data_IF_947075445564
#
_entry.id   IF_947075445564
#
_cell.length_a   1.000
_cell.length_b   1.000
_cell.length_c   1.000
_cell.angle_alpha   90.00
_cell.angle_beta   90.00
_cell.angle_gamma   90.00
#
_symmetry.space_group_name_H-M   'P 1'
#
loop_
_entity.id
_entity.type
_entity.pdbx_description
1 polymer ?
#
# COMPACT_ATOMS: atom_id res chain seq x y z
N UNK A 1 -74.10 13.62 -1.66
CA UNK A 1 -72.48 13.84 -2.93
C UNK A 1 -71.59 13.54 -1.86
N UNK A 2 -71.01 12.57 -1.21
CA UNK A 2 -69.75 12.31 -0.54
C UNK A 2 -68.60 11.84 -1.26
N UNK A 3 -67.69 13.18 -1.28
CA UNK A 3 -65.90 13.04 -1.55
C UNK A 3 -65.38 12.16 -0.59
N UNK A 4 -65.03 11.31 -1.21
CA UNK A 4 -63.97 10.57 -0.03
C UNK A 4 -62.51 11.29 -0.51
N UNK A 5 -61.96 11.70 0.03
CA UNK A 5 -60.55 12.18 -0.15
C UNK A 5 -59.75 10.56 0.35
N UNK A 6 -58.82 10.30 -0.68
CA UNK A 6 -57.93 9.01 -0.43
C UNK A 6 -56.71 9.81 -0.24
N UNK A 7 -56.03 9.83 1.00
CA UNK A 7 -54.84 10.35 1.49
C UNK A 7 -53.72 9.11 0.63
N UNK A 8 -52.81 9.58 0.35
CA UNK A 8 -51.51 8.69 -0.97
C UNK A 8 -50.48 9.21 0.65
N UNK A 9 -49.92 8.22 0.91
CA UNK A 9 -48.80 7.95 2.20
C UNK A 9 -47.72 7.89 1.21
N UNK A 10 -47.47 8.68 0.26
CA UNK A 10 -45.77 8.26 0.29
C UNK A 10 -44.71 7.83 0.71
N UNK A 11 -44.07 6.79 0.71
CA UNK A 11 -42.95 6.41 1.62
C UNK A 11 -41.53 6.25 1.18
N UNK A 12 -40.92 8.04 1.68
CA UNK A 12 -39.58 8.26 1.33
C UNK A 12 -38.45 7.40 2.13
N UNK A 13 -38.67 6.26 0.88
CA UNK A 13 -37.11 5.32 1.89
C UNK A 13 -35.84 6.29 1.22
N UNK A 14 -35.33 7.10 2.45
CA UNK A 14 -34.11 7.37 2.21
C UNK A 14 -33.02 5.96 2.16
N UNK A 15 -32.61 5.86 1.27
CA UNK A 15 -31.36 5.03 0.96
C UNK A 15 -30.13 6.04 1.41
N UNK A 16 -29.98 5.26 2.80
CA UNK A 16 -28.63 5.71 3.00
C UNK A 16 -27.55 4.83 2.45
N UNK A 17 -26.57 5.49 1.19
CA UNK A 17 -25.44 4.82 0.92
C UNK A 17 -24.38 5.07 2.07
N UNK A 18 -24.72 3.99 2.83
CA UNK A 18 -22.94 4.01 3.23
C UNK A 18 -21.88 3.86 1.86
N UNK A 19 -21.49 5.39 2.03
CA UNK A 19 -20.39 4.83 1.33
C UNK A 19 -18.95 4.35 2.45
N UNK A 20 -19.22 2.92 1.39
CA UNK A 20 -18.22 2.20 2.40
C UNK A 20 -16.86 2.50 1.40
N UNK A 21 -16.24 3.39 2.66
CA UNK A 21 -15.22 4.33 2.35
C UNK A 21 -13.97 2.90 2.60
N UNK A 22 -13.62 1.68 2.30
CA UNK A 22 -12.45 0.86 1.86
C UNK A 22 -11.47 1.86 1.41
N UNK A 23 -10.72 2.62 2.83
CA UNK A 23 -9.77 3.56 3.11
C UNK A 23 -8.58 2.58 3.82
N UNK A 24 -7.75 1.40 3.60
CA UNK A 24 -6.74 1.19 4.09
C UNK A 24 -5.67 2.16 3.90
N UNK A 25 -4.99 2.17 5.04
CA UNK A 25 -3.80 2.90 5.72
C UNK A 25 -3.94 3.84 6.03
N UNK A 26 -4.16 4.92 6.02
CA UNK A 26 -3.77 6.49 6.51
C UNK A 26 -5.39 6.83 7.63
N UNK A 27 -6.18 6.65 6.57
CA UNK A 27 -7.68 7.10 7.72
C UNK A 27 -7.62 6.46 8.69
N UNK A 28 -7.46 4.65 8.50
CA UNK A 28 -7.52 3.90 9.39
C UNK A 28 -6.58 3.97 10.86
N UNK A 29 -5.75 4.93 10.93
CA UNK A 29 -4.40 5.07 11.77
C UNK A 29 -4.64 6.83 12.01
N UNK A 30 -4.78 7.41 11.08
CA UNK A 30 -4.69 9.13 11.07
C UNK A 30 -6.24 9.62 10.94
N UNK A 31 -6.41 10.79 11.39
CA UNK A 31 -7.32 11.47 11.52
C UNK A 31 -7.10 12.46 10.04
N UNK A 32 -7.78 12.20 8.86
CA UNK A 32 -7.38 13.37 7.49
C UNK A 32 -7.69 14.59 7.69
N UNK A 33 -8.97 14.66 8.70
CA UNK A 33 -9.41 15.85 8.61
C UNK A 33 -8.82 17.37 9.51
N UNK A 34 -8.18 16.73 9.94
CA UNK A 34 -7.63 17.24 11.59
C UNK A 34 -5.61 17.56 11.45
N UNK A 35 -5.45 18.53 11.58
CA UNK A 35 -4.07 19.16 11.55
C UNK A 35 -3.46 19.55 12.78
N UNK A 36 -2.82 18.51 13.49
CA UNK A 36 -2.11 19.14 14.94
C UNK A 36 -0.29 19.68 14.38
N UNK A 37 -0.11 20.97 15.35
CA UNK A 37 1.62 21.40 15.58
C UNK A 37 1.75 21.06 16.40
N UNK A 38 2.74 20.53 16.50
CA UNK A 38 3.72 20.15 17.61
C UNK A 38 5.22 21.01 17.12
N UNK A 39 5.57 21.97 18.50
CA UNK A 39 6.87 22.56 18.72
C UNK A 39 7.35 21.39 19.40
N UNK A 40 8.80 21.50 19.47
CA UNK A 40 9.41 21.13 20.31
C UNK A 40 11.09 20.70 19.79
N UNK A 41 11.75 19.59 20.20
CA UNK A 41 13.02 19.59 20.02
C UNK A 41 13.51 17.84 19.41
N UNK A 42 13.95 18.04 18.33
CA UNK A 42 14.05 16.42 17.76
C UNK A 42 14.80 15.52 19.12
N UNK A 43 14.13 14.20 19.37
CA UNK A 43 14.72 13.43 20.39
C UNK A 43 15.24 12.35 19.57
N UNK A 44 15.05 11.74 18.69
CA UNK A 44 15.27 10.91 17.62
C UNK A 44 14.63 10.47 16.18
N UNK A 45 15.49 9.82 15.04
CA UNK A 45 14.74 9.49 14.38
C UNK A 45 15.43 8.36 13.47
N UNK A 46 14.38 7.65 13.51
CA UNK A 46 14.18 6.33 13.65
C UNK A 46 14.17 6.60 11.54
N UNK A 47 15.59 5.65 10.76
CA UNK A 47 15.14 5.59 9.50
C UNK A 47 15.34 4.30 8.94
N UNK A 48 13.96 4.07 8.91
CA UNK A 48 13.84 2.58 9.25
C UNK A 48 12.87 2.15 8.14
N UNK A 49 12.69 0.63 7.73
CA UNK A 49 11.67 0.18 7.07
C UNK A 49 10.10 -0.71 7.77
N UNK A 50 9.27 -0.76 7.93
CA UNK A 50 8.39 -0.22 6.80
C UNK A 50 7.98 1.10 6.70
N UNK A 51 7.88 1.75 8.28
CA UNK A 51 7.71 3.36 8.58
C UNK A 51 9.06 3.88 9.01
N UNK A 52 9.65 4.93 9.00
CA UNK A 52 10.44 6.14 9.54
C UNK A 52 9.37 6.43 10.48
N UNK A 53 10.45 6.50 11.98
CA UNK A 53 9.77 7.57 13.17
C UNK A 53 10.47 8.99 13.40
N UNK A 54 10.13 10.09 13.58
CA UNK A 54 10.48 11.18 14.38
C UNK A 54 9.79 11.63 15.59
N UNK A 55 10.71 11.25 16.28
CA UNK A 55 10.31 11.63 18.01
C UNK A 55 10.72 13.07 18.37
N UNK A 56 9.98 13.45 19.01
CA UNK A 56 9.64 15.08 19.41
C UNK A 56 9.42 15.23 21.16
N UNK A 57 10.57 15.54 21.42
CA UNK A 57 10.23 16.22 23.14
C UNK A 57 9.28 17.45 23.33
N UNK A 58 7.92 17.77 23.83
CA UNK A 58 7.44 18.56 23.50
C UNK A 58 6.55 18.65 24.85
N UNK A 59 5.45 19.47 25.04
CA UNK A 59 4.49 19.43 26.13
C UNK A 59 3.41 19.64 25.77
N UNK A 60 2.43 19.20 25.94
CA UNK A 60 1.10 18.85 26.07
C UNK A 60 0.30 20.44 26.29
N UNK A 61 -1.69 20.51 26.08
CA UNK A 61 -1.45 21.71 26.45
C UNK A 61 -1.61 22.36 28.01
N UNK A 62 -1.53 21.07 28.88
CA UNK A 62 -1.21 21.23 30.28
C UNK A 62 0.14 21.67 30.54
N UNK A 63 0.93 21.56 29.78
CA UNK A 63 2.54 21.82 30.05
C UNK A 63 3.29 21.11 30.65
N UNK A 64 3.20 19.81 30.55
CA UNK A 64 3.18 18.65 31.08
C UNK A 64 4.27 18.29 30.17
N UNK A 65 5.51 17.17 30.37
CA UNK A 65 6.32 16.98 29.27
C UNK A 65 5.50 15.57 28.10
N UNK A 66 5.68 15.75 27.52
CA UNK A 66 5.18 14.62 26.59
C UNK A 66 6.45 14.05 25.34
N UNK A 67 6.30 13.35 24.64
CA UNK A 67 7.18 12.67 23.62
C UNK A 67 6.38 12.62 22.64
N UNK A 68 5.83 13.08 21.53
CA UNK A 68 5.39 12.92 20.28
C UNK A 68 5.72 11.91 18.94
N UNK A 69 5.29 11.09 18.65
CA UNK A 69 6.16 9.55 17.91
C UNK A 69 5.01 10.05 16.36
N UNK A 70 6.03 10.42 15.10
CA UNK A 70 5.32 10.89 14.28
C UNK A 70 5.68 10.15 12.87
N UNK A 71 4.73 9.87 12.34
CA UNK A 71 5.59 8.21 11.59
C UNK A 71 5.72 8.87 10.10
N UNK A 72 6.39 8.53 9.32
CA UNK A 72 7.04 8.82 8.12
C UNK A 72 7.16 7.96 6.91
N UNK A 73 6.94 8.13 5.69
CA UNK A 73 7.01 6.80 5.01
C UNK A 73 8.62 6.02 4.90
N UNK A 74 8.53 5.00 4.39
CA UNK A 74 9.67 4.05 4.70
C UNK A 74 11.19 4.39 4.21
N UNK A 75 12.14 4.43 4.83
CA UNK A 75 13.30 4.80 4.57
C UNK A 75 14.01 4.71 3.11
N UNK A 76 13.78 3.54 2.30
CA UNK A 76 13.58 3.48 0.66
C UNK A 76 13.07 4.58 0.21
N UNK A 77 12.02 4.47 0.43
CA UNK A 77 11.16 5.98 -0.45
C UNK A 77 11.48 7.34 0.10
N UNK A 78 12.17 7.37 1.54
CA UNK A 78 12.90 8.60 1.65
C UNK A 78 14.12 8.70 0.43
N UNK A 79 14.70 7.75 0.73
CA UNK A 79 15.99 7.86 -0.16
C UNK A 79 15.98 8.06 -1.47
N UNK A 80 14.59 7.40 -2.09
CA UNK A 80 14.19 8.03 -3.62
C UNK A 80 14.16 9.34 -3.22
N UNK A 81 13.48 9.55 -2.61
CA UNK A 81 13.18 11.37 -2.72
C UNK A 81 14.50 12.25 -2.34
N UNK A 82 15.84 12.04 -2.08
CA UNK A 82 16.94 12.58 -2.03
C UNK A 82 17.34 12.66 -0.15
N UNK A 83 16.37 12.34 0.77
CA UNK A 83 16.04 12.33 1.95
C UNK A 83 16.92 11.08 2.26
N UNK A 84 18.06 11.31 3.73
CA UNK A 84 18.62 10.36 4.64
C UNK A 84 18.24 10.50 5.81
N UNK A 85 19.23 9.70 6.52
CA UNK A 85 18.96 9.72 8.00
C UNK A 85 19.15 11.10 8.98
N UNK A 86 19.90 11.89 8.07
CA UNK A 86 20.84 13.34 8.61
C UNK A 86 19.79 14.15 8.64
N UNK A 87 18.43 14.13 7.98
CA UNK A 87 17.34 15.11 8.12
C UNK A 87 16.76 15.91 9.05
N UNK A 88 16.93 15.25 10.23
CA UNK A 88 16.66 15.48 11.90
C UNK A 88 17.78 15.36 12.55
N UNK A 89 18.22 16.26 12.98
CA UNK A 89 19.25 16.58 13.94
C UNK A 89 18.77 16.63 15.41
N UNK A 90 19.39 15.29 16.20
CA UNK A 90 18.65 15.26 17.68
C UNK A 90 19.16 16.58 18.11
N UNK A 91 18.48 17.15 19.14
CA UNK A 91 19.09 18.47 19.80
C UNK A 91 18.14 19.22 19.34
N UNK A 92 17.37 19.65 17.75
CA UNK A 92 17.57 21.03 16.83
C UNK A 92 16.03 21.37 17.50
N UNK A 93 15.89 22.28 17.00
CA UNK A 93 13.97 22.46 17.73
C UNK A 93 13.44 22.61 16.14
N UNK A 94 12.29 21.93 16.46
CA UNK A 94 11.88 21.68 15.12
C UNK A 94 9.94 21.86 15.40
N UNK A 95 9.34 22.28 14.29
CA UNK A 95 7.97 22.89 14.45
C UNK A 95 7.50 21.45 13.02
N UNK A 96 6.43 20.76 13.86
CA UNK A 96 5.59 19.76 12.70
C UNK A 96 4.12 19.79 12.74
N UNK A 97 3.77 20.18 11.34
CA UNK A 97 2.23 19.93 11.59
C UNK A 97 2.14 18.75 10.62
N UNK A 98 1.53 17.40 11.10
CA UNK A 98 0.76 16.63 11.19
C UNK A 98 -0.43 15.88 11.14
N UNK A 99 -0.94 14.63 10.90
CA UNK A 99 -2.14 14.57 11.38
C UNK A 99 -2.20 13.80 12.57
N UNK A 100 -3.39 13.93 13.92
CA UNK A 100 -3.28 13.07 15.12
C UNK A 100 -3.73 11.23 14.33
N UNK A 101 -2.70 10.70 15.29
CA UNK A 101 -2.94 9.52 15.71
C UNK A 101 -4.52 8.98 16.33
N UNK A 102 -5.42 8.12 16.14
CA UNK A 102 -6.84 7.85 16.40
C UNK A 102 -6.43 6.87 17.93
N UNK A 103 -5.59 6.32 17.68
CA UNK A 103 -5.65 5.20 18.79
C UNK A 103 -4.81 5.47 19.97
N UNK A 104 -3.49 7.06 19.47
CA UNK A 104 -2.34 7.26 20.27
C UNK A 104 -2.34 8.91 20.24
N UNK A 105 -2.64 9.37 21.61
CA UNK A 105 -3.39 11.07 21.97
C UNK A 105 -1.53 11.56 21.66
N UNK A 106 -0.39 10.89 21.55
CA UNK A 106 1.02 11.55 21.31
C UNK A 106 1.33 10.95 19.89
N UNK A 107 0.65 10.53 18.76
CA UNK A 107 0.48 9.68 17.85
C UNK A 107 0.44 10.83 16.71
N UNK A 108 0.94 10.80 15.51
CA UNK A 108 0.91 10.91 14.42
C UNK A 108 1.15 10.43 13.24
N UNK A 109 0.65 10.91 11.49
CA UNK A 109 1.33 11.51 10.26
C UNK A 109 2.17 12.16 10.15
N UNK A 110 3.15 12.37 9.71
CA UNK A 110 4.63 13.71 9.96
C UNK A 110 3.67 14.09 8.18
N UNK A 111 3.22 15.52 8.36
CA UNK A 111 2.59 16.46 7.29
C UNK A 111 4.18 17.11 6.68
N UNK A 112 4.61 18.30 7.25
CA UNK A 112 5.35 19.37 7.07
C UNK A 112 6.19 19.86 7.77
N UNK A 113 7.26 19.27 8.30
CA UNK A 113 7.73 20.19 9.46
C UNK A 113 9.17 21.47 8.41
N UNK A 114 8.85 22.42 9.76
CA UNK A 114 9.91 23.44 9.80
C UNK A 114 11.16 23.56 10.70
N UNK A 115 12.26 23.72 10.00
CA UNK A 115 13.82 23.92 10.92
C UNK A 115 14.15 24.69 11.24
N UNK A 116 14.94 25.29 12.22
CA UNK A 116 15.66 26.63 12.74
C UNK A 116 15.60 27.49 11.91
N UNK A 117 16.58 26.90 10.60
CA UNK A 117 16.90 27.93 9.85
C UNK A 117 16.15 28.48 8.65
N UNK A 118 15.07 27.71 8.61
CA UNK A 118 13.80 28.73 8.21
C UNK A 118 13.26 27.83 6.63
N UNK A 119 13.98 26.26 6.50
CA UNK A 119 13.99 25.43 5.92
C UNK A 119 12.60 24.58 6.01
N UNK A 120 12.41 23.91 5.69
CA UNK A 120 10.86 22.95 5.14
C UNK A 120 11.03 21.55 4.59
N UNK A 121 10.34 20.88 5.61
CA UNK A 121 10.78 19.06 4.60
C UNK A 121 9.15 18.95 4.27
N UNK A 122 8.16 18.51 4.03
CA UNK A 122 6.94 18.13 3.05
C UNK A 122 6.93 16.36 2.73
N UNK A 123 6.31 15.96 3.91
CA UNK A 123 5.81 14.54 3.05
C UNK A 123 4.36 14.53 2.65
N UNK A 124 3.75 14.84 3.54
CA UNK A 124 2.05 14.95 3.27
C UNK A 124 1.81 16.39 3.33
N UNK A 125 0.92 16.85 2.47
CA UNK A 125 0.71 18.33 2.12
C UNK A 125 -1.10 18.25 2.34
N UNK A 126 -1.45 19.52 3.01
CA UNK A 126 -2.64 20.56 2.85
C UNK A 126 -2.65 20.79 1.76
N UNK A 127 -4.00 21.02 1.13
CA UNK A 127 -4.14 21.35 -0.33
C UNK A 127 -3.19 22.09 -1.26
N UNK A 128 -2.71 23.12 -0.52
CA UNK A 128 -1.55 23.99 -1.56
C UNK A 128 -0.36 23.31 -1.65
N UNK A 129 -0.11 22.69 -0.89
CA UNK A 129 1.27 21.80 -1.45
C UNK A 129 1.40 20.72 -1.83
N UNK A 130 -0.31 19.97 -2.78
CA UNK A 130 -0.08 19.02 -3.41
C UNK A 130 0.59 19.76 -4.72
N UNK A 131 -0.02 20.45 -5.07
CA UNK A 131 0.73 21.36 -6.38
C UNK A 131 2.08 21.25 -7.10
N UNK A 132 2.70 21.90 -5.66
CA UNK A 132 3.93 21.87 -5.67
C UNK A 132 4.91 20.55 -5.74
N UNK A 133 4.14 20.23 -4.94
CA UNK A 133 4.50 18.46 -4.63
C UNK A 133 4.47 17.62 -6.10
N UNK A 134 3.89 18.29 -6.47
CA UNK A 134 3.45 16.84 -8.19
C UNK A 134 4.62 17.25 -9.17
N UNK A 135 4.69 18.75 -9.29
CA UNK A 135 5.77 19.70 -10.03
C UNK A 135 7.13 18.80 -9.85
N UNK A 136 8.23 18.47 -8.05
CA UNK A 136 8.90 18.21 -8.31
C UNK A 136 9.05 16.60 -8.26
N UNK A 137 8.45 15.90 -9.04
CA UNK A 137 7.82 14.72 -9.12
C UNK A 137 8.41 13.76 -10.19
N UNK A 138 9.36 13.87 -10.93
CA UNK A 138 10.21 13.36 -11.97
C UNK A 138 10.42 12.17 -11.54
N UNK A 139 9.82 11.24 -11.13
CA UNK A 139 10.71 9.79 -11.28
C UNK A 139 10.92 9.96 -12.29
N UNK A 140 12.81 9.71 -12.44
CA UNK A 140 13.71 9.77 -13.79
C UNK A 140 12.99 8.51 -14.24
N UNK A 141 11.99 8.31 -15.26
CA UNK A 141 11.77 7.08 -15.73
C UNK A 141 12.89 7.29 -16.97
N UNK A 142 12.91 5.99 -16.98
CA UNK A 142 13.86 5.29 -18.22
C UNK A 142 13.29 5.31 -19.47
N UNK A 143 13.47 6.31 -20.23
CA UNK A 143 13.14 6.05 -21.64
C UNK A 143 13.10 5.21 -22.29
N UNK A 144 12.78 4.05 -21.78
CA UNK A 144 13.12 2.61 -22.35
C UNK A 144 11.83 1.76 -23.08
N UNK A 145 11.45 2.14 -24.64
CA UNK A 145 10.70 1.04 -24.92
C UNK A 145 10.78 -0.10 -24.68
N UNK A 146 10.76 -0.43 -23.38
CA UNK A 146 11.09 -2.10 -23.70
C UNK A 146 9.71 -2.61 -23.90
N UNK A 147 9.68 -3.28 -24.94
CA UNK A 147 8.17 -4.53 -24.98
C UNK A 147 8.24 -5.97 -24.22
N UNK A 148 9.30 -5.94 -23.81
CA UNK A 148 9.35 -6.90 -22.48
C UNK A 148 9.20 -6.66 -21.33
N UNK A 149 8.65 -7.77 -20.86
CA UNK A 149 8.02 -7.39 -18.92
C UNK A 149 9.56 -7.86 -18.36
N UNK A 150 10.77 -8.28 -18.49
CA UNK A 150 12.03 -8.47 -18.07
C UNK A 150 12.36 -6.98 -18.08
N UNK A 151 12.58 -6.34 -17.07
CA UNK A 151 13.10 -5.15 -16.14
C UNK A 151 13.02 -4.98 -14.80
N UNK A 152 13.40 -3.47 -14.33
CA UNK A 152 13.09 -2.97 -13.20
C UNK A 152 11.55 -1.98 -13.78
N UNK A 153 10.97 -2.19 -12.68
CA UNK A 153 9.64 -1.28 -12.74
C UNK A 153 9.10 -0.89 -11.64
N UNK A 154 8.33 0.29 -11.20
CA UNK A 154 7.92 1.16 -10.47
C UNK A 154 6.53 1.67 -10.69
N UNK A 155 6.11 1.34 -9.50
CA UNK A 155 4.70 2.23 -9.15
C UNK A 155 4.94 3.82 -8.90
N UNK A 156 4.21 4.54 -9.64
CA UNK A 156 4.28 5.88 -10.03
C UNK A 156 3.09 6.18 -8.74
N UNK A 157 3.63 7.29 -7.87
CA UNK A 157 2.42 7.98 -6.67
C UNK A 157 2.70 8.06 -5.14
N UNK A 158 2.37 8.39 -4.47
CA UNK A 158 2.46 8.01 -2.97
C UNK A 158 1.65 7.12 -1.92
N UNK A 159 2.05 6.94 -0.92
CA UNK A 159 0.62 5.85 -0.29
C UNK A 159 -0.61 7.09 -0.47
N UNK A 160 -1.75 6.37 -0.26
CA UNK A 160 -2.93 6.84 -0.57
C UNK A 160 -3.08 7.43 -1.82
N UNK A 161 -2.25 7.52 -3.19
CA UNK A 161 -2.98 7.94 -4.32
C UNK A 161 -3.04 6.53 -5.35
N UNK A 162 -4.16 6.84 -5.87
CA UNK A 162 -4.39 5.82 -6.87
C UNK A 162 -4.33 6.10 -8.34
N UNK A 163 -2.74 6.68 -8.09
CA UNK A 163 -2.47 6.63 -9.88
C UNK A 163 -1.71 5.06 -9.82
N UNK A 164 -2.15 4.56 -11.14
CA UNK A 164 -1.21 3.34 -11.32
C UNK A 164 -2.34 1.91 -10.79
N UNK A 165 -3.65 2.54 -10.27
CA UNK A 165 -3.90 1.22 -9.11
C UNK A 165 -5.35 1.69 -9.92
N UNK A 166 -5.95 0.05 -10.96
CA UNK A 166 -7.05 0.40 -11.46
C UNK A 166 -8.17 -0.20 -10.51
N UNK A 167 -9.39 -0.13 -10.89
CA UNK A 167 -10.60 -0.82 -9.68
C UNK A 167 -10.52 -2.10 -9.40
N UNK A 168 -11.02 -2.30 -8.14
CA UNK A 168 -11.14 -3.67 -8.02
C UNK A 168 -12.64 -3.87 -7.92
N UNK A 169 -12.95 -5.35 -8.61
CA UNK A 169 -14.59 -5.66 -8.37
C UNK A 169 -14.78 -6.82 -7.47
N UNK A 170 -15.90 -6.75 -7.09
CA UNK A 170 -16.15 -8.22 -6.37
C UNK A 170 -16.29 -7.97 -4.90
N UNK A 171 -16.11 -6.86 -4.40
CA UNK A 171 -15.94 -6.82 -3.49
C UNK A 171 -17.57 -6.64 -2.67
N UNK A 172 -18.08 -6.06 -3.38
CA UNK A 172 -19.71 -6.49 -3.02
C UNK A 172 -20.67 -7.90 -2.46
N UNK A 173 -19.85 -8.43 -3.12
CA UNK A 173 -20.21 -10.21 -3.00
C UNK A 173 -19.67 -10.72 -1.73
N UNK A 174 -19.13 -9.93 -1.06
CA UNK A 174 -18.37 -10.94 0.31
C UNK A 174 -19.74 -11.91 1.42
N UNK A 175 -19.58 -12.70 1.60
CA UNK A 175 -20.15 -14.20 2.18
C UNK A 175 -20.44 -13.18 3.58
N UNK A 176 -21.35 -14.13 4.37
CA UNK A 176 -21.32 -13.86 6.37
C UNK A 176 -20.17 -14.22 6.78
N UNK A 177 -19.59 -15.33 6.24
CA UNK A 177 -18.05 -15.85 7.10
C UNK A 177 -17.01 -14.55 6.31
N UNK A 178 -17.19 -13.87 5.46
CA UNK A 178 -16.38 -12.78 5.02
C UNK A 178 -16.51 -11.61 5.78
N UNK A 179 -17.89 -10.97 6.14
CA UNK A 179 -17.84 -9.96 6.76
C UNK A 179 -17.80 -10.27 8.79
N UNK A 180 -17.79 -11.49 9.01
CA UNK A 180 -17.27 -11.91 10.26
C UNK A 180 -15.79 -11.73 10.74
N UNK A 181 -15.05 -12.13 9.28
CA UNK A 181 -13.25 -12.03 9.60
C UNK A 181 -13.24 -10.61 9.03
N UNK A 182 -14.07 -10.01 8.42
CA UNK A 182 -13.71 -8.34 7.83
C UNK A 182 -13.55 -7.54 9.47
N UNK A 183 -14.84 -8.13 10.39
CA UNK A 183 -15.06 -7.62 11.78
C UNK A 183 -14.33 -8.19 12.94
N UNK A 184 -13.66 -8.93 12.55
CA UNK A 184 -12.19 -9.53 13.48
C UNK A 184 -11.10 -9.10 12.90
N UNK A 185 -11.18 -8.41 12.04
CA UNK A 185 -9.97 -7.79 11.48
C UNK A 185 -9.44 -6.66 11.95
N UNK A 186 -8.42 -6.04 12.61
CA UNK A 186 -7.31 -5.28 13.20
C UNK A 186 -6.91 -4.19 12.17
N UNK A 187 -7.04 -3.57 11.08
CA UNK A 187 -6.49 -3.04 10.17
C UNK A 187 -5.03 -2.32 10.86
N UNK A 188 -4.84 -2.12 11.93
CA UNK A 188 -3.56 -1.83 12.46
C UNK A 188 -2.65 -3.08 13.05
N UNK A 189 -3.31 -3.70 13.85
CA UNK A 189 -2.63 -5.05 14.39
C UNK A 189 -2.10 -6.20 13.29
N UNK A 190 -3.12 -6.39 12.69
CA UNK A 190 -2.98 -7.27 11.64
C UNK A 190 -2.47 -7.16 10.01
N UNK A 191 -2.59 -5.56 10.06
CA UNK A 191 -1.33 -4.92 9.13
C UNK A 191 -0.13 -6.29 8.62
N UNK A 192 -0.08 -6.83 7.25
CA UNK A 192 1.37 -7.55 7.05
C UNK A 192 2.39 -6.38 7.48
N UNK A 193 2.44 -5.55 7.06
CA UNK A 193 3.30 -4.99 6.49
C UNK A 193 4.46 -4.44 7.94
N UNK A 194 3.98 -4.36 9.15
CA UNK A 194 4.07 -3.96 10.71
C UNK A 194 4.71 -5.30 11.13
N UNK A 195 4.37 -6.57 10.36
CA UNK A 195 5.35 -7.66 11.00
C UNK A 195 6.33 -8.50 9.82
N UNK A 196 6.89 -7.50 9.14
CA UNK A 196 7.60 -7.31 8.19
C UNK A 196 7.25 -8.76 6.83
N UNK A 197 5.97 -8.92 6.64
CA UNK A 197 5.16 -9.59 5.89
C UNK A 197 4.94 -9.49 4.58
N UNK A 198 4.92 -9.88 3.44
CA UNK A 198 5.38 -9.71 1.89
C UNK A 198 3.42 -9.58 1.50
N UNK A 199 2.69 -9.98 2.60
CA UNK A 199 1.51 -10.58 2.45
C UNK A 199 1.51 -11.06 0.45
N UNK A 200 -0.05 -11.13 -0.36
CA UNK A 200 0.21 -11.78 -1.58
C UNK A 200 0.76 -11.25 -2.60
N UNK A 201 0.55 -12.03 -3.58
CA UNK A 201 1.39 -11.47 -4.78
C UNK A 201 0.93 -10.30 -5.40
N UNK A 202 -0.76 -9.83 -5.55
CA UNK A 202 -1.69 -8.32 -5.72
C UNK A 202 -1.08 -7.53 -4.47
N UNK A 203 -1.25 -7.82 -2.91
CA UNK A 203 -0.63 -6.59 -2.58
C UNK A 203 1.48 -6.16 -2.96
N UNK A 204 1.90 -7.32 -3.38
CA UNK A 204 3.40 -6.90 -3.61
C UNK A 204 3.36 -5.64 -4.78
N UNK A 205 2.14 -5.77 -5.64
CA UNK A 205 2.69 -4.83 -6.60
C UNK A 205 2.09 -3.07 -6.14
N UNK A 206 1.19 -2.99 -5.16
CA UNK A 206 0.37 -1.95 -4.83
C UNK A 206 1.77 -1.06 -3.50
N UNK A 207 2.36 -1.21 -3.59
CA UNK A 207 3.49 -0.34 -2.45
C UNK A 207 4.00 0.54 -3.52
N UNK A 208 3.64 2.05 -3.69
CA UNK A 208 4.25 3.16 -4.69
C UNK A 208 5.66 3.31 -3.83
N UNK A 209 6.60 3.59 -5.37
CA UNK A 209 7.93 4.28 -4.89
C UNK A 209 8.73 3.02 -4.39
N UNK A 210 8.41 1.99 -4.52
CA UNK A 210 8.99 0.99 -4.13
C UNK A 210 9.42 -0.09 -5.79
N UNK A 211 10.29 -0.38 -6.12
CA UNK A 211 10.80 -1.44 -7.26
C UNK A 211 10.55 -2.62 -6.95
N UNK A 212 10.03 -3.08 -8.64
CA UNK A 212 10.19 -4.53 -8.47
C UNK A 212 11.09 -4.87 -9.96
N UNK A 213 11.28 -5.85 -9.68
CA UNK A 213 12.54 -6.50 -10.90
C UNK A 213 11.60 -8.15 -11.51
N UNK A 214 12.02 -7.77 -12.30
CA UNK A 214 11.47 -9.14 -13.22
C UNK A 214 12.92 -9.54 -14.50
N UNK A 215 13.33 -10.94 -13.93
CA UNK A 215 14.30 -11.17 -14.65
C UNK A 215 14.19 -13.06 -14.91
N UNK A 216 15.02 -13.54 -16.01
CA UNK A 216 14.68 -15.26 -16.14
C UNK A 216 15.96 -15.65 -15.63
N UNK A 217 15.87 -16.51 -14.47
CA UNK A 217 17.09 -17.26 -13.96
C UNK A 217 16.29 -18.67 -14.35
N UNK A 218 17.31 -19.29 -15.16
CA UNK A 218 17.08 -21.15 -15.51
C UNK A 218 15.84 -21.21 -16.06
N UNK A 219 15.45 -20.77 -16.71
CA UNK A 219 14.15 -20.97 -17.41
C UNK A 219 12.85 -21.01 -16.76
N UNK A 220 13.04 -20.35 -15.40
CA UNK A 220 12.17 -19.74 -15.02
C UNK A 220 11.77 -18.19 -14.93
N UNK A 221 10.79 -17.76 -14.54
CA UNK A 221 10.32 -16.41 -14.04
C UNK A 221 10.81 -15.84 -12.44
N UNK A 222 11.75 -14.93 -11.96
CA UNK A 222 12.26 -15.12 -10.99
C UNK A 222 11.36 -13.07 -10.93
N UNK A 223 10.38 -13.22 -9.96
CA UNK A 223 9.97 -11.53 -9.33
C UNK A 223 10.68 -11.11 -7.94
N UNK A 224 10.50 -10.19 -7.98
CA UNK A 224 11.78 -9.54 -7.06
C UNK A 224 10.78 -8.32 -6.76
N UNK A 225 10.57 -7.98 -5.46
CA UNK A 225 9.81 -6.95 -4.87
C UNK A 225 10.43 -6.09 -3.78
N UNK A 226 11.17 -5.26 -3.98
CA UNK A 226 11.92 -4.61 -2.71
C UNK A 226 11.37 -4.35 -1.45
N UNK A 227 9.39 -4.20 -1.98
CA UNK A 227 8.59 -4.74 -0.76
C UNK A 227 8.88 -5.91 0.58
N UNK A 228 9.31 -6.30 1.78
CA UNK A 228 9.87 -6.84 2.55
C UNK A 228 10.83 -7.45 1.85
N UNK A 229 11.22 -7.33 0.76
CA UNK A 229 12.28 -7.84 -0.19
C UNK A 229 11.94 -9.39 -0.75
N UNK A 230 10.76 -9.21 -0.93
CA UNK A 230 9.76 -10.59 -1.39
C UNK A 230 10.56 -11.20 -2.29
N UNK A 231 10.55 -12.92 -3.37
CA UNK A 231 11.00 -12.78 -4.19
C UNK A 231 10.22 -14.19 -4.50
N UNK A 232 10.12 -14.29 -5.50
CA UNK A 232 9.12 -14.98 -5.84
C UNK A 232 9.46 -15.74 -7.25
N UNK A 233 9.31 -17.13 -7.31
CA UNK A 233 9.54 -18.00 -8.38
C UNK A 233 8.18 -18.44 -9.15
N UNK A 234 8.19 -18.30 -10.25
CA UNK A 234 7.42 -18.60 -11.18
C UNK A 234 7.51 -19.74 -12.06
N UNK A 235 7.12 -20.76 -11.67
CA UNK A 235 7.62 -22.37 -12.48
C UNK A 235 7.32 -22.41 -14.23
N UNK A 236 8.54 -21.93 -15.12
CA UNK A 236 7.81 -22.41 -16.45
C UNK A 236 7.25 -23.85 -16.47
N UNK A 237 7.05 -23.62 -17.57
CA UNK A 237 6.54 -25.33 -18.46
C UNK A 237 6.12 -26.43 -18.08
N UNK A 238 5.84 -26.10 -16.92
CA UNK A 238 4.70 -27.22 -15.98
C UNK A 238 3.52 -26.85 -15.62
N UNK A 239 2.52 -27.58 -15.93
CA UNK A 239 0.90 -27.62 -16.61
C UNK A 239 -0.05 -27.55 -15.24
N UNK A 240 0.21 -28.14 -13.78
CA UNK A 240 0.08 -28.27 -12.96
C UNK A 240 1.07 -27.90 -11.36
N UNK A 241 0.00 -27.09 -10.20
CA UNK A 241 0.87 -27.27 -9.15
C UNK A 241 1.27 -28.44 -8.59
N UNK A 242 2.04 -28.57 -7.85
CA UNK A 242 2.67 -29.58 -7.35
C UNK A 242 1.70 -30.43 -6.04
N UNK A 243 1.71 -31.91 -5.66
CA UNK A 243 0.58 -32.10 -4.41
C UNK A 243 1.16 -31.93 -3.22
N UNK A 244 0.79 -31.42 -2.07
CA UNK A 244 1.35 -31.02 -1.08
C UNK A 244 1.70 -29.46 -0.98
N UNK A 245 1.45 -28.50 -1.89
CA UNK A 245 2.55 -27.14 -1.49
C UNK A 245 2.36 -26.69 -0.17
N UNK A 246 3.12 -26.60 0.73
CA UNK A 246 3.33 -25.68 2.09
C UNK A 246 2.60 -24.34 1.86
N UNK A 247 1.67 -24.21 2.26
CA UNK A 247 0.89 -22.94 2.30
C UNK A 247 1.61 -21.86 2.65
N UNK A 248 1.77 -20.80 2.34
CA UNK A 248 2.66 -19.66 2.31
C UNK A 248 2.36 -18.60 1.60
N UNK A 249 2.51 -17.07 2.47
CA UNK A 249 1.68 -15.87 2.10
C UNK A 249 1.83 -15.52 0.20
N UNK A 250 2.61 -16.06 0.11
CA UNK A 250 2.90 -16.07 -1.98
C UNK A 250 2.80 -16.55 -2.83
N UNK A 251 2.05 -17.98 -1.89
CA UNK A 251 1.98 -19.46 -2.50
C UNK A 251 2.51 -19.64 -3.76
N UNK A 252 2.56 -20.53 -4.02
CA UNK A 252 3.29 -21.33 -5.38
C UNK A 252 2.68 -20.87 -6.60
N UNK A 253 3.69 -20.42 -7.30
CA UNK A 253 3.44 -19.78 -8.83
C UNK A 253 4.16 -20.97 -9.96
N UNK A 254 3.00 -21.25 -11.01
CA UNK A 254 3.29 -21.60 -12.14
C UNK A 254 2.92 -20.28 -13.74
N UNK A 255 3.74 -20.60 -14.68
CA UNK A 255 3.55 -19.62 -15.73
C UNK A 255 3.88 -20.59 -16.98
N UNK A 256 2.79 -19.59 -17.85
CA UNK A 256 2.79 -19.69 -19.17
C UNK A 256 2.99 -18.89 -20.12
N UNK A 257 3.65 -18.77 -21.45
CA UNK A 257 3.08 -17.47 -22.05
C UNK A 257 1.90 -17.41 -23.02
N UNK A 258 1.47 -16.78 -22.90
CA UNK A 258 0.32 -16.65 -24.13
C UNK A 258 0.38 -15.15 -25.10
N UNK A 259 1.44 -15.66 -26.39
CA UNK A 259 2.20 -14.67 -27.19
C UNK A 259 2.60 -13.26 -26.27
N UNK A 260 2.92 -12.50 -26.14
CA UNK A 260 3.42 -11.27 -25.60
C UNK A 260 2.83 -11.25 -23.87
N UNK A 261 2.18 -12.06 -23.45
CA UNK A 261 1.70 -11.75 -22.16
C UNK A 261 2.02 -12.90 -21.05
N UNK A 262 2.90 -12.99 -20.09
CA UNK A 262 2.70 -13.76 -19.12
C UNK A 262 1.73 -13.75 -18.27
N UNK A 263 1.01 -15.67 -18.14
CA UNK A 263 -0.06 -15.63 -17.41
C UNK A 263 0.93 -16.32 -16.25
N UNK A 264 0.38 -16.04 -14.76
CA UNK A 264 0.51 -16.62 -13.79
C UNK A 264 -0.29 -17.36 -13.18
N UNK A 265 -0.52 -18.51 -12.67
CA UNK A 265 -1.55 -19.27 -11.79
C UNK A 265 -0.68 -19.44 -10.69
N UNK A 266 -1.56 -18.65 -9.29
CA UNK A 266 -1.02 -19.14 -8.42
C UNK A 266 -1.72 -19.91 -6.75
N UNK A 267 -1.29 -20.71 -6.55
CA UNK A 267 -2.14 -21.25 -5.48
C UNK A 267 -0.95 -21.91 -4.08
N UNK A 268 -1.96 -22.49 -3.37
CA UNK A 268 -1.36 -22.91 -1.50
C UNK A 268 -0.72 -21.89 -0.92
N UNK A 269 -1.70 -21.17 -0.49
CA UNK A 269 -1.51 -19.66 -0.02
C UNK A 269 -1.98 -19.53 1.82
N UNK A 270 -1.29 -19.83 2.36
CA UNK A 270 -1.84 -19.41 3.70
C UNK A 270 -3.03 -18.02 3.95
N UNK A 271 -4.15 -18.22 5.21
CA UNK A 271 -4.78 -17.47 5.09
C UNK A 271 -4.02 -15.73 5.38
N UNK A 272 -4.65 -15.11 4.68
CA UNK A 272 -4.06 -13.50 5.09
C UNK A 272 -5.00 -12.44 4.67
N UNK A 273 -4.08 -11.38 4.08
CA UNK A 273 -4.86 -10.12 2.97
C UNK A 273 -4.37 -10.26 1.80
N UNK A 274 -5.32 -10.06 0.82
CA UNK A 274 -5.53 -10.64 -0.77
C UNK A 274 -4.27 -8.95 -0.92
N UNK A 275 -5.36 -7.97 -0.23
CA UNK A 275 -5.03 -6.38 -0.90
C UNK A 275 -6.12 -5.50 -0.22
N UNK A 276 -5.42 -4.09 0.53
CA UNK A 276 -6.06 -3.41 0.82
C UNK A 276 -6.84 -4.55 2.50
N UNK A 277 -8.22 -4.00 2.67
CA UNK A 277 -8.82 -5.04 3.77
C UNK A 277 -9.46 -5.93 2.75
N UNK A 278 -9.33 -6.70 1.45
CA UNK A 278 -9.90 -7.99 1.05
C UNK A 278 -8.86 -8.95 1.91
N UNK A 279 -9.37 -10.13 2.93
CA UNK A 279 -8.95 -10.75 3.68
C UNK A 279 -9.43 -12.42 2.32
N UNK A 280 -8.52 -13.15 2.80
CA UNK A 280 -8.82 -14.72 2.28
C UNK A 280 -7.88 -15.66 3.53
N UNK A 281 -8.87 -16.83 2.81
CA UNK A 281 -8.26 -18.33 3.48
C UNK A 281 -7.41 -19.03 2.47
N UNK A 282 -6.99 -19.87 2.76
CA UNK A 282 -5.88 -21.21 2.38
C UNK A 282 -6.58 -21.49 0.95
N UNK A 283 -8.18 -21.56 0.91
CA UNK A 283 -8.43 -22.04 -0.53
C UNK A 283 -8.29 -20.69 -1.71
N UNK A 284 -7.59 -19.41 -1.56
CA UNK A 284 -7.64 -19.02 -2.47
C UNK A 284 -6.59 -19.09 -3.57
N UNK A 285 -7.36 -18.83 -4.72
CA UNK A 285 -6.22 -18.83 -5.70
C UNK A 285 -6.13 -17.88 -6.56
N UNK A 286 -4.96 -16.99 -7.56
CA UNK A 286 -4.70 -16.10 -7.88
C UNK A 286 -4.31 -15.95 -9.77
N UNK A 287 -4.85 -15.82 -10.59
CA UNK A 287 -4.33 -15.68 -12.09
C UNK A 287 -4.15 -14.36 -12.25
N UNK A 288 -2.72 -13.82 -12.60
CA UNK A 288 -2.10 -12.78 -12.77
C UNK A 288 -1.72 -13.03 -14.25
N UNK A 289 -2.40 -11.45 -15.23
CA UNK A 289 -1.61 -11.66 -16.57
C UNK A 289 -0.86 -10.09 -16.62
N UNK A 290 0.38 -10.55 -16.96
CA UNK A 290 1.52 -9.50 -17.18
C UNK A 290 1.82 -8.96 -18.61
N UNK A 291 1.30 -7.98 -18.94
CA UNK A 291 1.76 -7.26 -20.62
C UNK A 291 2.96 -6.06 -20.65
N UNK A 292 3.10 -5.95 -21.19
CA UNK A 292 4.01 -4.56 -21.59
C UNK A 292 2.56 -3.50 -22.58
N UNK A 293 2.05 -2.51 -22.58
CA UNK A 293 1.07 -1.84 -23.35
C UNK A 293 1.49 -0.66 -23.83
N UNK A 294 1.54 -0.11 -24.77
CA UNK A 294 1.25 0.96 -25.55
C UNK A 294 2.78 1.36 -25.85
N UNK A 295 2.81 2.81 -26.09
CA UNK A 295 3.94 3.21 -26.80
C UNK A 295 4.72 3.66 -25.71
N UNK A 296 4.76 3.84 -24.87
CA UNK A 296 5.14 4.36 -23.48
C UNK A 296 5.50 2.93 -22.46
N UNK A 297 5.30 2.28 -22.71
CA UNK A 297 6.51 0.84 -22.04
C UNK A 297 6.00 1.06 -20.95
N UNK A 298 4.66 0.75 -20.51
CA UNK A 298 4.01 0.35 -19.54
C UNK A 298 3.67 -0.80 -18.95
N UNK A 299 4.44 -1.55 -17.62
CA UNK A 299 3.88 -3.41 -17.30
C UNK A 299 1.97 -3.13 -16.75
N UNK A 300 1.71 -3.50 -17.22
CA UNK A 300 0.06 -3.93 -16.93
C UNK A 300 -0.12 -5.12 -16.36
N UNK A 301 -0.26 -5.29 -15.47
CA UNK A 301 -0.63 -6.12 -14.19
C UNK A 301 -2.27 -6.35 -13.97
N UNK A 302 -2.91 -6.95 -14.73
CA UNK A 302 -4.38 -7.69 -14.50
C UNK A 302 -4.17 -8.67 -13.43
N UNK A 303 -5.36 -9.19 -12.93
CA UNK A 303 -5.42 -10.32 -12.20
C UNK A 303 -6.85 -11.18 -11.60
N UNK A 304 -7.32 -11.91 -11.13
CA UNK A 304 -8.64 -12.25 -10.99
C UNK A 304 -8.42 -13.47 -9.73
N UNK A 305 -9.11 -12.90 -8.49
CA UNK A 305 -8.41 -13.57 -7.44
C UNK A 305 -9.86 -14.69 -7.04
N UNK A 306 -10.11 -16.06 -6.80
CA UNK A 306 -11.65 -16.62 -6.12
C UNK A 306 -10.92 -17.44 -5.31
N UNK A 307 -11.70 -16.48 -4.58
CA UNK A 307 -11.80 -17.00 -2.78
C UNK A 307 -13.02 -17.54 -2.39
N UNK A 308 -12.93 -18.57 -2.29
CA UNK A 308 -14.73 -18.94 -2.33
C UNK A 308 -15.52 -19.26 -0.98
N UNK A 309 -14.68 -18.73 0.32
CA UNK A 309 -15.19 -19.24 1.46
C UNK A 309 -15.64 -17.64 1.94
N UNK A 310 -14.88 -16.28 1.64
CA UNK A 310 -14.75 -15.10 2.11
C UNK A 310 -15.99 -13.94 0.57
N UNK A 311 -16.05 -14.81 -0.57
CA UNK A 311 -16.67 -14.33 -1.68
C UNK A 311 -17.52 -14.71 -2.47
N UNK A 312 -18.59 -14.36 -2.78
CA UNK A 312 -19.67 -15.54 -3.79
C UNK A 312 -18.64 -15.39 -5.23
N UNK A 313 -18.19 -13.88 -5.89
CA UNK A 313 -17.85 -13.84 -6.90
C UNK A 313 -16.49 -13.65 -7.18
N UNK A 314 -15.67 -13.83 -8.36
CA UNK A 314 -14.44 -13.44 -8.72
C UNK A 314 -14.34 -12.25 -8.70
N UNK A 315 -13.29 -11.85 -7.41
CA UNK A 315 -12.32 -10.32 -7.20
C UNK A 315 -11.32 -10.35 -8.43
N UNK A 316 -11.55 -8.95 -9.06
CA UNK A 316 -10.88 -8.25 -10.30
C UNK A 316 -10.15 -7.18 -10.06
N UNK A 317 -8.46 -7.21 -10.69
CA UNK A 317 -8.08 -5.86 -10.30
C UNK A 317 -6.77 -5.79 -11.06
N UNK A 318 -6.43 -4.51 -11.27
CA UNK A 318 -5.34 -4.53 -12.15
C UNK A 318 -4.51 -2.91 -11.84
N UNK A 319 -3.56 -2.86 -12.05
CA UNK A 319 -2.17 -2.06 -11.94
C UNK A 319 -1.25 -1.98 -13.03
N UNK A 320 -1.19 -0.39 -12.61
CA UNK A 320 0.15 0.23 -14.12
C UNK A 320 1.74 0.41 -13.30
N UNK A 321 2.84 -0.07 -13.90
CA UNK A 321 3.90 0.50 -13.37
C UNK A 321 4.72 0.58 -14.77
N UNK A 322 5.72 1.86 -14.45
CA UNK A 322 6.20 2.26 -15.17
C UNK A 322 7.96 1.78 -15.30
N UNK A 323 8.49 1.58 -16.27
CA UNK A 323 10.05 1.46 -16.15
C UNK A 323 10.83 2.29 -15.52
N UNK A 324 11.91 1.83 -14.89
CA UNK A 324 12.76 2.47 -14.11
C UNK A 324 14.35 2.09 -14.46
N UNK A 325 15.22 3.02 -14.09
CA UNK A 325 16.52 2.81 -14.49
C UNK A 325 16.98 3.04 -12.67
N UNK A 326 16.04 3.27 -11.70
CA UNK A 326 16.71 3.17 -10.42
C UNK A 326 17.34 1.91 -9.95
N UNK A 327 18.13 2.03 -9.03
CA UNK A 327 19.01 1.10 -8.76
C UNK A 327 17.67 0.39 -7.57
N UNK A 328 17.73 -1.11 -7.57
CA UNK A 328 17.14 -2.00 -6.20
C UNK A 328 18.51 -1.49 -5.08
N UNK A 329 16.95 -1.60 -4.30
CA UNK A 329 17.52 -1.43 -3.17
C UNK A 329 17.14 -2.69 -2.22
N UNK A 330 17.83 -2.92 -0.64
CA UNK A 330 17.26 -4.01 0.35
C UNK A 330 16.13 -3.05 1.16
N UNK A 331 15.25 -3.62 1.28
CA UNK A 331 13.97 -3.28 1.79
C UNK A 331 14.44 -2.90 3.59
N UNK A 332 15.42 -4.29 4.07
CA UNK A 332 15.74 -4.70 5.49
C UNK A 332 14.73 -4.39 6.17
N UNK A 333 13.67 -4.55 6.40
CA UNK A 333 12.77 -3.98 7.16
C UNK A 333 12.71 -4.58 8.44
N UNK A 334 12.40 -3.63 9.47
CA UNK A 334 12.42 -3.90 10.92
C UNK A 334 11.23 -3.95 11.50
N UNK A 335 10.61 -4.93 11.97
CA UNK A 335 8.91 -5.42 12.47
C UNK A 335 9.01 -3.97 13.55
N UNK A 336 7.69 -3.62 13.92
CA UNK A 336 6.95 -2.81 14.23
C UNK A 336 7.46 -3.30 16.29
N UNK A 337 7.70 -2.04 17.11
CA UNK A 337 7.96 -2.84 18.30
C UNK A 337 9.38 -3.41 18.90
N UNK A 338 10.17 -3.70 17.61
CA UNK A 338 11.23 -4.82 18.12
C UNK A 338 12.32 -3.59 18.24
N UNK A 339 12.08 -2.18 18.19
CA UNK A 339 12.72 -1.54 18.98
C UNK A 339 13.95 -1.12 19.74
#
# INVERSE_FOLDING_TARGET
>A
MKVSLAALAGSLSIALSSAALAHHGFAAHYDPYRVIRIEGTVKRFDFINPHGFLFIDSVNEAGEPVVYKCDLQAAVQLTRRGVDATLFTVGEAIVVEGFPARRDPYGCEYGTGYFADGSSFTMRSTDEARTQFAANREIRLAPGSTRSIFGTWIRPGMFGDASGRGPTTGEDSITPAGEAAVAAFDPIADNPAIHCSGGSPVWLWGPPGLATSITEVDGNVVIYHESMDTTRTVHMGVDQHPDGIEPSEIGHSIGRWEGDTLVIDTAGFSAGVLTGEILHTDQLTVEERLSVKGDNGRLQISWKAVEPVYYSEVLTGSQELQSTDQALMRYDCVPEGSE
#
